data_IF_855878769544
#
_entry.id   IF_855878769544
#
_cell.length_a   1.000
_cell.length_b   1.000
_cell.length_c   1.000
_cell.angle_alpha   90.00
_cell.angle_beta   90.00
_cell.angle_gamma   90.00
#
_symmetry.space_group_name_H-M   'P 1'
#
loop_
_entity.id
_entity.type
_entity.pdbx_description
1 polymer ?
#
# COMPACT_ATOMS: atom_id res chain seq x y z
N UNK A 1 15.83 13.14 -0.27
CA UNK A 1 14.83 12.25 -0.77
C UNK A 1 14.37 12.53 -2.21
N UNK A 2 14.30 13.19 -2.58
CA UNK A 2 14.00 13.07 -4.61
C UNK A 2 15.39 12.85 -5.11
N UNK A 3 16.47 13.29 -4.71
CA UNK A 3 17.56 13.37 -5.04
C UNK A 3 17.78 11.49 -5.42
N UNK A 4 17.56 10.84 -3.76
CA UNK A 4 17.82 9.74 -4.01
C UNK A 4 16.95 8.38 -4.82
N UNK A 5 15.71 9.21 -4.76
CA UNK A 5 14.29 8.47 -5.53
C UNK A 5 15.00 9.11 -6.95
N UNK A 6 15.70 9.90 -7.74
CA UNK A 6 16.43 9.74 -8.99
C UNK A 6 17.20 9.00 -9.39
N UNK A 7 18.41 8.95 -8.59
CA UNK A 7 19.29 8.12 -8.52
C UNK A 7 18.86 6.49 -8.53
N UNK A 8 18.11 6.42 -8.19
CA UNK A 8 17.27 4.56 -7.94
C UNK A 8 17.04 4.25 -9.11
N UNK A 9 15.79 5.19 -9.29
CA UNK A 9 14.88 5.15 -10.74
C UNK A 9 15.10 5.48 -11.94
N UNK A 10 15.82 6.53 -11.82
CA UNK A 10 16.39 7.20 -13.15
C UNK A 10 15.91 8.75 -13.50
N UNK A 11 15.66 8.64 -15.14
CA UNK A 11 15.17 9.72 -15.16
C UNK A 11 13.53 9.78 -15.34
N UNK A 12 13.29 11.18 -14.98
CA UNK A 12 11.61 11.86 -14.69
C UNK A 12 10.58 11.25 -15.90
N UNK A 13 11.32 11.25 -16.81
CA UNK A 13 10.87 11.30 -17.90
C UNK A 13 9.88 9.60 -18.51
N UNK A 14 10.57 8.66 -17.66
CA UNK A 14 10.87 7.03 -17.48
C UNK A 14 9.70 6.79 -16.49
N UNK A 15 9.58 7.78 -15.55
CA UNK A 15 9.22 6.95 -14.62
C UNK A 15 7.54 7.57 -13.99
N UNK A 16 7.02 6.92 -13.71
CA UNK A 16 5.17 7.33 -13.38
C UNK A 16 5.45 6.43 -11.75
N UNK A 17 4.80 7.59 -10.96
CA UNK A 17 4.81 7.79 -9.76
C UNK A 17 3.42 7.40 -9.22
N UNK A 18 2.87 6.01 -8.89
CA UNK A 18 1.80 5.92 -8.52
C UNK A 18 1.51 5.99 -7.00
N UNK A 19 0.66 6.89 -6.65
CA UNK A 19 0.17 7.22 -4.76
C UNK A 19 -1.19 6.45 -4.84
N UNK A 20 -1.35 5.48 -3.59
CA UNK A 20 -2.94 5.63 -3.18
C UNK A 20 -3.57 6.76 -2.80
N UNK A 21 -4.64 7.05 -3.27
CA UNK A 21 -5.79 8.25 -2.71
C UNK A 21 -6.07 8.16 -1.47
N UNK A 22 -5.91 7.13 -0.46
CA UNK A 22 -6.20 7.21 1.09
C UNK A 22 -5.78 8.90 1.23
N UNK A 23 -7.08 9.42 1.94
CA UNK A 23 -6.26 10.41 2.57
C UNK A 23 -6.60 10.48 3.90
N UNK A 24 -5.97 10.59 4.78
CA UNK A 24 -6.50 10.75 6.08
C UNK A 24 -6.99 12.30 6.87
N UNK A 25 -7.85 12.26 6.46
CA UNK A 25 -8.87 13.95 7.02
C UNK A 25 -8.60 14.40 8.53
N UNK A 26 -8.69 13.20 10.08
CA UNK A 26 -8.39 13.36 10.76
C UNK A 26 -6.51 13.35 10.96
N UNK A 27 -5.73 13.61 11.90
CA UNK A 27 -4.89 13.28 12.86
C UNK A 27 -5.33 12.23 14.10
N UNK A 28 -4.26 10.78 13.57
CA UNK A 28 -4.71 10.14 15.16
C UNK A 28 -3.71 10.80 16.15
N UNK A 29 -4.23 10.68 17.49
CA UNK A 29 -3.60 11.60 18.77
C UNK A 29 -2.77 10.74 18.86
N UNK A 30 -1.26 11.34 18.91
CA UNK A 30 -0.25 10.64 19.37
C UNK A 30 0.35 10.07 18.07
N UNK A 31 -0.04 9.97 16.93
CA UNK A 31 0.60 9.10 15.69
C UNK A 31 0.84 10.54 14.77
N UNK A 32 2.41 10.62 14.25
CA UNK A 32 3.12 11.31 13.15
C UNK A 32 1.75 11.80 12.17
N UNK A 33 2.21 12.66 11.62
CA UNK A 33 1.33 13.14 10.64
C UNK A 33 1.26 12.59 9.28
N UNK A 34 0.63 11.98 8.39
CA UNK A 34 0.84 11.77 7.22
C UNK A 34 0.76 12.19 6.04
N UNK A 35 2.57 12.11 5.83
CA UNK A 35 2.76 13.61 4.63
C UNK A 35 2.21 12.97 3.10
N UNK A 36 1.35 12.27 2.99
CA UNK A 36 0.44 11.94 1.56
C UNK A 36 0.31 12.67 0.77
N UNK A 37 -0.28 14.55 1.24
CA UNK A 37 -0.63 15.52 0.30
C UNK A 37 1.02 16.16 -0.66
N UNK A 38 1.42 16.18 0.62
CA UNK A 38 2.89 16.79 0.20
C UNK A 38 4.06 16.38 -0.42
N UNK A 39 3.57 14.76 -0.29
CA UNK A 39 4.78 13.86 -0.74
C UNK A 39 4.36 13.79 -2.61
N UNK A 40 2.96 14.13 -2.66
CA UNK A 40 2.14 13.48 -4.28
C UNK A 40 2.66 15.50 -4.66
N UNK A 41 2.54 16.45 -4.26
CA UNK A 41 3.55 18.03 -4.51
C UNK A 41 4.60 17.64 -5.27
N UNK A 42 5.30 17.59 -3.88
CA UNK A 42 6.75 17.48 -4.36
C UNK A 42 6.86 16.76 -5.40
N UNK A 43 6.62 15.60 -5.74
CA UNK A 43 7.20 14.48 -6.89
C UNK A 43 6.35 15.65 -8.43
N UNK A 44 5.10 16.10 -8.24
CA UNK A 44 4.84 16.71 -9.37
C UNK A 44 5.36 18.15 -9.78
N UNK A 45 5.68 18.73 -8.15
CA UNK A 45 6.59 19.75 -8.49
C UNK A 45 8.52 19.65 -9.22
N UNK A 46 8.27 18.67 -9.32
CA UNK A 46 10.17 18.02 -9.68
C UNK A 46 9.61 17.29 -11.14
N UNK A 47 8.21 17.38 -11.61
CA UNK A 47 8.52 17.29 -13.26
C UNK A 47 7.99 15.48 -13.07
N UNK A 48 7.80 14.70 -12.25
CA UNK A 48 7.11 12.98 -12.63
C UNK A 48 5.85 13.34 -12.54
N UNK A 49 5.65 12.29 -13.54
CA UNK A 49 4.06 12.11 -13.68
C UNK A 49 3.41 11.26 -12.31
N UNK A 50 2.67 12.07 -11.82
CA UNK A 50 1.60 11.38 -10.85
C UNK A 50 0.40 11.12 -10.97
N UNK A 51 0.23 9.98 -10.26
CA UNK A 51 -1.23 9.35 -10.87
C UNK A 51 -1.69 8.86 -8.86
N UNK A 52 -3.29 8.93 -8.99
CA UNK A 52 -3.75 8.37 -7.93
C UNK A 52 -4.40 6.98 -8.06
N UNK A 53 -4.37 6.73 -7.29
CA UNK A 53 -4.87 4.83 -7.46
C UNK A 53 -5.79 4.30 -6.24
N UNK A 54 -6.99 3.89 -6.25
CA UNK A 54 -8.11 3.54 -5.49
C UNK A 54 -7.17 2.50 -4.45
N UNK A 55 -7.22 2.80 -3.17
CA UNK A 55 -6.36 1.31 -2.84
C UNK A 55 -7.78 0.58 -2.21
N UNK A 56 -8.63 -0.02 -2.79
CA UNK A 56 -9.84 -0.76 -2.69
C UNK A 56 -9.25 -2.07 -2.29
N UNK A 57 -9.12 -2.72 -1.20
CA UNK A 57 -8.27 -3.67 -0.66
C UNK A 57 -6.83 -4.38 -1.32
N UNK A 58 -6.32 -3.13 -1.50
CA UNK A 58 -4.86 -3.21 -1.66
C UNK A 58 -3.66 -3.72 -0.47
N UNK A 59 -4.51 -3.63 0.90
CA UNK A 59 -3.61 -3.78 2.05
C UNK A 59 -4.22 -5.33 2.68
N UNK A 60 -5.48 -5.66 2.64
CA UNK A 60 -5.77 -6.79 2.98
C UNK A 60 -5.82 -8.14 1.99
N UNK A 61 -5.74 -7.54 0.28
CA UNK A 61 -5.64 -9.42 -0.76
C UNK A 61 -3.89 -9.44 -0.58
N UNK A 62 -4.13 -10.86 -0.68
CA UNK A 62 -2.93 -11.33 -1.23
C UNK A 62 -2.02 -10.83 -2.65
N UNK A 63 -0.86 -10.36 -2.45
CA UNK A 63 -0.20 -9.83 -4.34
C UNK A 63 0.03 -10.83 -4.73
N UNK A 64 0.59 -12.16 -3.99
CA UNK A 64 0.77 -13.61 -4.53
C UNK A 64 0.28 -14.54 -4.88
N UNK A 65 -1.02 -14.94 -4.71
CA UNK A 65 -1.89 -15.83 -4.81
C UNK A 65 -3.32 -15.11 -5.07
N UNK A 66 -3.71 -13.43 -5.28
CA UNK A 66 -4.48 -12.75 -5.82
C UNK A 66 -6.03 -13.23 -5.13
N UNK A 67 -5.99 -14.36 -4.67
CA UNK A 67 -7.66 -14.29 -3.89
C UNK A 67 -7.43 -14.58 -2.79
N UNK A 68 -6.37 -14.64 -2.05
CA UNK A 68 -6.02 -14.86 -0.23
C UNK A 68 -6.58 -14.09 0.65
N UNK A 69 -7.01 -13.89 1.30
CA UNK A 69 -7.33 -12.71 2.25
C UNK A 69 -6.08 -12.87 3.49
N UNK A 70 -5.39 -11.50 3.74
CA UNK A 70 -4.48 -11.40 4.78
C UNK A 70 -5.18 -10.96 5.43
N UNK A 71 -4.51 -11.42 7.18
CA UNK A 71 -5.10 -11.41 8.36
C UNK A 71 -3.71 -10.66 9.31
N UNK A 72 -3.37 -9.62 10.26
CA UNK A 72 -2.92 -9.57 11.37
C UNK A 72 -3.20 -10.68 12.37
N UNK A 73 -1.90 -11.80 12.48
CA UNK A 73 -2.24 -13.27 12.82
C UNK A 73 -1.00 -12.94 13.86
N UNK A 74 -0.11 -12.40 13.79
CA UNK A 74 0.89 -12.04 14.50
C UNK A 74 0.91 -11.19 15.45
N UNK A 75 1.73 -11.46 17.05
CA UNK A 75 1.09 -10.65 18.43
C UNK A 75 3.03 -10.71 19.28
N UNK A 76 3.47 -9.98 19.52
CA UNK A 76 4.40 -10.15 20.24
C UNK A 76 3.90 -9.37 21.74
N UNK A 77 5.16 -9.47 22.38
CA UNK A 77 5.08 -8.89 24.25
C UNK A 77 5.04 -7.14 24.13
N UNK A 78 4.14 -6.52 24.84
CA UNK A 78 4.08 -4.76 24.65
C UNK A 78 5.71 -4.11 24.55
N UNK A 79 6.20 -3.40 23.84
CA UNK A 79 7.90 -3.05 24.08
C UNK A 79 7.77 -2.10 25.17
N UNK A 80 6.50 -1.53 25.52
CA UNK A 80 6.62 -0.08 26.68
C UNK A 80 6.33 -1.45 28.17
N UNK A 81 7.54 -1.40 28.53
CA UNK A 81 7.70 -2.36 29.86
C UNK A 81 6.40 -1.92 31.25
N UNK A 82 6.14 -0.90 31.10
CA UNK A 82 4.82 -0.32 31.70
C UNK A 82 3.78 -0.73 31.44
N UNK A 83 3.36 -1.52 30.47
CA UNK A 83 1.96 -2.13 29.66
C UNK A 83 1.90 -3.82 29.49
N UNK A 84 1.54 -4.91 30.24
CA UNK A 84 1.38 -6.00 30.21
C UNK A 84 0.68 -6.51 29.41
N UNK A 85 1.05 -7.53 28.72
CA UNK A 85 0.29 -8.15 27.60
C UNK A 85 0.92 -8.15 26.25
N UNK A 86 0.17 -9.00 25.52
CA UNK A 86 0.57 -9.01 23.94
C UNK A 86 0.18 -8.17 23.08
N UNK A 87 0.08 -7.43 22.14
CA UNK A 87 0.22 -6.71 21.24
C UNK A 87 -0.08 -7.08 19.62
N UNK A 88 -0.89 -6.74 18.69
CA UNK A 88 -0.68 -6.84 17.61
C UNK A 88 0.20 -6.40 17.00
N UNK A 89 0.83 -6.89 16.09
CA UNK A 89 2.23 -6.80 14.76
C UNK A 89 1.22 -5.89 13.59
N UNK A 90 0.91 -5.05 13.56
CA UNK A 90 -0.01 -3.94 12.81
C UNK A 90 0.78 -4.38 11.09
N UNK A 91 2.31 -4.27 11.49
CA UNK A 91 2.97 -3.91 9.70
C UNK A 91 2.74 -5.62 9.29
N UNK A 92 2.72 -6.45 9.83
CA UNK A 92 2.83 -7.78 9.62
C UNK A 92 1.41 -8.68 9.26
N UNK A 93 1.08 -8.88 7.89
CA UNK A 93 0.11 -10.05 7.76
C UNK A 93 0.07 -10.97 7.11
N UNK A 94 -0.86 -12.47 7.56
CA UNK A 94 -0.58 -13.72 7.23
C UNK A 94 -1.82 -14.15 5.81
N UNK A 95 -1.52 -14.77 4.61
CA UNK A 95 -2.27 -15.10 3.94
C UNK A 95 -3.37 -16.43 4.02
N UNK A 96 -4.40 -16.13 4.19
CA UNK A 96 -5.24 -17.56 4.51
C UNK A 96 -4.60 -18.56 3.72
N UNK A 97 -4.49 -18.41 2.45
CA UNK A 97 -4.04 -19.53 1.58
C UNK A 97 -2.52 -19.92 1.58
N UNK A 98 -2.04 -19.75 2.60
CA UNK A 98 -0.54 -20.74 2.84
C UNK A 98 0.89 -20.18 2.04
N UNK A 99 0.50 -18.72 1.45
CA UNK A 99 1.02 -17.65 0.71
C UNK A 99 2.25 -17.65 1.88
N UNK A 100 2.06 -17.39 3.25
CA UNK A 100 2.99 -17.46 4.14
C UNK A 100 2.95 -15.89 4.87
N UNK A 101 3.98 -15.13 5.31
CA UNK A 101 3.78 -13.60 6.25
C UNK A 101 4.40 -12.48 5.36
N UNK A 102 3.91 -11.65 5.14
CA UNK A 102 4.00 -10.63 4.42
C UNK A 102 4.32 -8.87 5.17
N UNK A 103 5.30 -8.29 4.93
CA UNK A 103 5.20 -6.83 5.32
C UNK A 103 3.66 -5.99 4.49
N UNK A 104 3.13 -5.57 5.15
CA UNK A 104 1.54 -5.02 4.84
C UNK A 104 1.92 -3.51 4.14
N UNK A 105 2.36 -2.70 3.97
CA UNK A 105 2.96 -2.26 2.92
C UNK A 105 3.80 -2.69 1.59
N UNK A 106 4.57 -3.43 1.93
CA UNK A 106 4.99 -4.03 0.68
C UNK A 106 3.96 -4.62 0.28
N UNK A 107 2.85 -5.45 0.55
CA UNK A 107 2.36 -6.54 0.41
C UNK A 107 0.85 -4.69 -0.63
N UNK A 108 0.50 -3.27 0.15
CA UNK A 108 0.41 -2.72 -0.66
C UNK A 108 0.36 -2.09 -1.19
N UNK A 109 1.76 -1.83 -1.46
CA UNK A 109 2.26 -1.80 -2.72
C UNK A 109 2.81 -2.34 -3.78
N UNK A 110 2.60 -3.53 -3.98
CA UNK A 110 2.75 -4.56 -4.90
C UNK A 110 1.25 -3.95 -5.67
N UNK A 111 0.42 -4.61 -4.87
CA UNK A 111 -1.10 -4.47 -5.27
C UNK A 111 -1.54 -3.25 -5.81
N UNK A 112 -1.23 -1.85 -5.33
CA UNK A 112 -0.51 -0.25 -6.14
C UNK A 112 -0.04 -0.64 -7.36
N UNK A 113 0.79 -1.50 -7.33
CA UNK A 113 1.76 -1.05 -8.86
C UNK A 113 1.06 -2.39 -9.47
N UNK A 114 0.52 -3.55 -9.40
CA UNK A 114 -0.39 -4.06 -10.38
C UNK A 114 -1.64 -3.62 -11.20
N UNK A 115 -2.08 -2.77 -10.11
CA UNK A 115 -3.49 -1.56 -10.78
C UNK A 115 -2.92 -0.25 -11.64
N UNK A 116 -1.63 -0.03 -11.35
CA UNK A 116 -1.31 0.89 -12.04
C UNK A 116 -0.39 0.70 -13.61
N UNK A 117 -0.02 -0.72 -13.31
CA UNK A 117 0.47 -1.39 -14.73
C UNK A 117 -0.73 -1.66 -15.48
N UNK A 118 -1.56 -2.36 -15.10
CA UNK A 118 -2.97 -2.31 -16.13
C UNK A 118 -3.43 -1.15 -16.30
N UNK A 119 -3.30 -0.36 -15.80
CA UNK A 119 -4.17 1.01 -15.99
C UNK A 119 -3.49 1.47 -17.61
N UNK A 120 -1.68 1.28 -17.29
CA UNK A 120 -0.93 1.89 -18.66
C UNK A 120 -1.01 0.71 -19.47
N UNK A 121 -1.03 -0.26 -19.29
CA UNK A 121 -1.28 -1.10 -20.56
C UNK A 121 -2.68 -1.41 -21.31
N UNK A 122 -3.23 -0.78 -20.46
CA UNK A 122 -5.12 -0.20 -21.23
C UNK A 122 -6.00 -2.01 -20.84
N UNK A 123 -5.12 -2.70 -19.83
CA UNK A 123 -5.69 -3.90 -19.45
C UNK A 123 -6.91 -3.64 -17.74
N UNK A 124 -8.19 -3.84 -17.85
CA UNK A 124 -8.73 -3.93 -16.81
C UNK A 124 -8.12 -4.12 -15.53
N UNK A 125 -8.80 -3.52 -14.43
CA UNK A 125 -8.08 -3.52 -13.07
C UNK A 125 -8.03 -4.94 -12.63
N UNK A 126 -7.08 -5.53 -11.77
CA UNK A 126 -7.69 -7.21 -11.02
C UNK A 126 -8.94 -7.16 -10.59
N UNK A 127 -9.76 -8.27 -10.38
CA UNK A 127 -10.73 -8.52 -10.37
C UNK A 127 -10.65 -8.53 -8.22
N UNK A 128 -9.94 -9.62 -8.06
CA UNK A 128 -9.68 -9.19 -6.45
C UNK A 128 -9.08 -8.19 -5.58
N UNK A 129 -8.96 -7.18 -6.54
CA UNK A 129 -8.78 -5.37 -5.93
C UNK A 129 -10.15 -4.53 -6.68
N UNK A 130 -11.03 -5.22 -7.04
CA UNK A 130 -12.24 -4.27 -7.69
C UNK A 130 -13.65 -4.62 -7.25
N UNK A 131 -14.11 -3.32 -6.99
CA UNK A 131 -15.53 -3.17 -5.89
C UNK A 131 -16.40 -3.79 -6.94
N UNK A 132 -16.04 -4.12 -8.35
CA UNK A 132 -17.57 -4.99 -8.82
C UNK A 132 -17.20 -6.19 -8.55
N UNK A 133 -16.54 -7.16 -8.46
CA UNK A 133 -16.36 -8.55 -7.92
C UNK A 133 -16.86 -9.13 -6.75
N UNK A 134 -17.26 -7.86 -5.92
CA UNK A 134 -18.10 -8.33 -4.88
C UNK A 134 -19.92 -8.30 -4.88
N UNK A 135 -20.39 -7.29 -5.68
CA UNK A 135 -21.70 -7.56 -6.35
C UNK A 135 -21.97 -8.65 -6.72
N UNK A 136 -20.61 -9.57 -7.35
CA UNK A 136 -21.30 -10.91 -7.69
C UNK A 136 -21.20 -12.12 -7.31
N UNK A 137 -21.01 -11.84 -5.85
CA UNK A 137 -21.48 -12.87 -4.66
C UNK A 137 -22.13 -13.07 -4.09
#
# INVERSE_FOLDING_TARGET
MLNNFKRIFGNKKYVVVCFGDYEQKKQMKFKEATKGKGMKTLFRKAGFQTYLVDEFRTSCMCSKCEIGICKKTMVRENPKPYRTGNIIVHGLICCKNGCGYWNRDVNGSTNIYKIAYNAINNKERPNYLSKLFIQKQ
#
